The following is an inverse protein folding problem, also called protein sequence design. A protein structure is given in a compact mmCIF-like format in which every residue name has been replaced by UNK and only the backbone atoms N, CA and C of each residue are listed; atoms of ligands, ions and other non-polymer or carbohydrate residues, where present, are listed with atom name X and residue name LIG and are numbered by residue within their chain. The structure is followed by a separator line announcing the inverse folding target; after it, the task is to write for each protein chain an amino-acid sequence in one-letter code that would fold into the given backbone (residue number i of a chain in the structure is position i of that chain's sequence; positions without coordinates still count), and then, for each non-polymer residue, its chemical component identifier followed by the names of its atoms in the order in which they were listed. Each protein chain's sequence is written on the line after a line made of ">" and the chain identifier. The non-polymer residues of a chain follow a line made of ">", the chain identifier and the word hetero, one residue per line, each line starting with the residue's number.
data_IF_552494518754
#
_entry.id   IF_552494518754
#
_cell.length_a   1.000
_cell.length_b   1.000
_cell.length_c   1.000
_cell.angle_alpha   90.00
_cell.angle_beta   90.00
_cell.angle_gamma   90.00
#
_symmetry.space_group_name_H-M   'P 1'
#
loop_
_entity.id
_entity.type
_entity.pdbx_description
1 polymer ?
#
# COMPACT_ATOMS: atom_id res chain seq x y z
N UNK A 1 -18.90 -0.60 -11.44
CA UNK A 1 -17.57 -0.36 -11.60
C UNK A 1 -16.36 0.05 -11.13
N UNK A 2 -16.26 0.98 -10.59
CA UNK A 2 -15.66 1.86 -9.32
C UNK A 2 -15.57 1.29 -8.29
N UNK A 3 -17.49 0.76 -7.96
CA UNK A 3 -17.52 -0.13 -6.88
C UNK A 3 -17.27 -1.57 -6.67
N UNK A 4 -17.27 -1.85 -7.81
CA UNK A 4 -16.74 -3.05 -8.05
C UNK A 4 -15.43 -3.38 -8.32
N UNK A 5 -14.61 -2.53 -8.09
CA UNK A 5 -13.23 -2.35 -8.29
C UNK A 5 -12.34 -1.82 -6.46
N UNK A 6 -13.36 -1.34 -6.12
CA UNK A 6 -13.30 -0.99 -4.67
C UNK A 6 -13.61 -2.35 -3.37
N UNK A 7 -14.33 -3.02 -3.69
CA UNK A 7 -14.80 -4.42 -3.38
C UNK A 7 -13.96 -5.76 -3.63
N UNK A 8 -13.12 -5.60 -4.88
CA UNK A 8 -12.15 -6.43 -5.60
C UNK A 8 -10.92 -6.05 -4.72
N UNK A 9 -10.37 -4.73 -4.24
CA UNK A 9 -9.32 -4.30 -3.44
C UNK A 9 -9.19 -4.71 -2.32
N UNK A 10 -10.70 -4.89 -1.77
CA UNK A 10 -10.91 -5.01 -0.10
C UNK A 10 -10.45 -6.80 -0.47
N UNK A 11 -10.79 -7.84 -1.27
CA UNK A 11 -10.46 -8.63 -1.27
C UNK A 11 -8.77 -9.28 -1.50
N UNK A 12 -8.14 -8.36 -2.25
CA UNK A 12 -7.30 -8.17 -2.36
C UNK A 12 -6.28 -8.21 -1.12
N UNK A 13 -6.91 -7.58 -0.57
CA UNK A 13 -5.98 -6.98 0.48
C UNK A 13 -6.32 -8.09 1.48
N UNK A 14 -7.57 -8.61 1.67
CA UNK A 14 -7.52 -9.77 2.44
C UNK A 14 -6.59 -11.01 2.26
N UNK A 15 -6.43 -11.47 1.00
CA UNK A 15 -5.57 -12.50 0.20
C UNK A 15 -3.93 -12.06 0.51
N UNK A 16 -3.70 -10.85 0.33
CA UNK A 16 -2.47 -10.17 1.10
C UNK A 16 -2.01 -10.66 2.58
N UNK A 17 -2.69 -10.13 2.77
CA UNK A 17 -3.19 -10.45 4.43
C UNK A 17 -2.82 -11.97 5.17
N UNK A 18 -3.81 -12.64 4.64
CA UNK A 18 -3.89 -14.22 4.28
C UNK A 18 -2.30 -14.73 4.04
N UNK A 19 -1.97 -14.33 2.80
CA UNK A 19 -0.25 -15.14 2.54
C UNK A 19 0.60 -14.38 3.56
N UNK A 20 0.76 -13.41 4.21
CA UNK A 20 1.32 -12.65 5.13
C UNK A 20 1.14 -13.72 6.35
N UNK A 21 0.42 -13.99 6.96
CA UNK A 21 -0.04 -14.70 7.80
C UNK A 21 0.38 -16.44 7.92
N UNK A 22 0.51 -16.55 6.25
CA UNK A 22 1.07 -18.24 6.33
C UNK A 22 2.58 -18.20 6.48
N UNK A 23 3.02 -16.72 5.87
CA UNK A 23 4.36 -16.79 5.88
C UNK A 23 4.84 -16.88 7.58
N UNK A 24 3.80 -16.50 8.24
CA UNK A 24 4.34 -15.96 9.46
C UNK A 24 4.72 -17.56 10.37
N UNK A 25 3.72 -18.24 9.90
CA UNK A 25 3.34 -19.65 10.33
C UNK A 25 4.59 -20.50 9.92
N UNK A 26 4.86 -20.47 8.63
CA UNK A 26 5.84 -21.23 8.11
C UNK A 26 7.65 -21.21 8.94
N UNK A 27 7.55 -19.45 8.95
CA UNK A 27 8.49 -19.45 9.38
C UNK A 27 8.81 -19.59 10.73
N UNK A 28 7.86 -19.84 11.37
CA UNK A 28 7.60 -20.33 12.79
C UNK A 28 7.75 -21.82 13.47
N UNK A 29 7.49 -22.48 12.08
CA UNK A 29 7.72 -24.35 12.17
C UNK A 29 9.33 -24.32 12.31
N UNK A 30 9.35 -23.64 10.72
CA UNK A 30 10.83 -23.43 10.63
C UNK A 30 11.95 -23.51 11.89
N UNK A 31 11.93 -22.17 12.43
CA UNK A 31 12.50 -22.06 13.66
C UNK A 31 12.43 -22.83 14.76
N UNK A 32 11.04 -23.48 14.97
CA UNK A 32 10.93 -24.72 15.93
C UNK A 32 11.37 -25.55 15.59
N UNK A 33 11.48 -26.30 14.43
CA UNK A 33 12.62 -27.35 13.78
C UNK A 33 13.83 -27.37 14.01
N UNK A 34 14.40 -26.30 13.63
CA UNK A 34 15.99 -25.91 13.75
C UNK A 34 16.37 -26.18 15.37
N UNK A 35 15.46 -24.74 16.48
CA UNK A 35 15.45 -25.03 17.89
C UNK A 35 15.86 -26.98 18.46
N UNK A 36 14.19 -27.66 17.96
CA UNK A 36 14.28 -29.46 17.80
C UNK A 36 15.85 -29.93 17.58
N UNK A 37 16.34 -29.58 16.58
CA UNK A 37 17.58 -29.80 15.89
C UNK A 37 18.71 -29.76 16.64
N UNK A 38 19.07 -28.45 17.07
CA UNK A 38 20.11 -27.82 18.07
C UNK A 38 19.72 -28.38 19.54
N UNK A 39 18.59 -29.01 20.01
CA UNK A 39 18.22 -29.56 21.13
C UNK A 39 18.60 -31.47 21.04
N UNK A 40 19.03 -31.86 20.17
CA UNK A 40 19.04 -33.12 19.69
C UNK A 40 20.65 -33.26 19.68
N UNK A 41 21.21 -32.00 19.00
CA UNK A 41 22.28 -32.51 18.85
C UNK A 41 23.09 -32.37 20.36
N UNK A 42 22.73 -31.49 21.39
CA UNK A 42 23.31 -31.17 22.75
C UNK A 42 22.78 -32.56 23.36
N UNK A 43 22.05 -33.33 22.84
CA UNK A 43 21.37 -34.12 24.03
C UNK A 43 22.66 -35.46 22.95
N UNK A 44 22.96 -35.62 22.01
CA UNK A 44 24.12 -36.62 21.54
C UNK A 44 25.38 -36.26 22.30
N UNK A 45 25.93 -34.59 21.87
CA UNK A 45 26.90 -34.29 22.51
C UNK A 45 27.47 -34.90 23.91
N UNK A 46 25.85 -34.96 24.99
CA UNK A 46 26.30 -35.27 26.40
C UNK A 46 25.87 -36.53 26.34
N UNK A 47 25.09 -37.47 25.50
CA UNK A 47 25.59 -38.89 25.56
C UNK A 47 27.19 -39.63 25.13
N UNK A 48 27.91 -38.82 24.12
CA UNK A 48 29.34 -38.90 24.19
C UNK A 48 30.19 -38.27 25.18
N UNK A 49 29.59 -38.01 25.87
CA UNK A 49 30.44 -37.32 27.01
C UNK A 49 30.03 -38.80 28.28
N UNK A 50 29.38 -39.17 28.49
CA UNK A 50 28.93 -40.23 28.86
C UNK A 50 29.09 -41.61 28.44
N UNK A 51 30.18 -41.56 26.88
CA UNK A 51 30.28 -42.83 26.74
C UNK A 51 29.38 -43.50 26.23
N UNK A 52 28.41 -43.50 25.80
CA UNK A 52 27.13 -44.18 25.02
C UNK A 52 26.68 -43.97 23.58
N UNK A 53 27.56 -44.50 22.99
CA UNK A 53 27.97 -44.07 21.37
C UNK A 53 26.46 -44.07 20.79
N UNK A 54 25.78 -45.44 20.89
CA UNK A 54 24.47 -46.09 20.56
C UNK A 54 23.37 -44.47 21.12
N UNK A 55 23.38 -44.26 22.01
CA UNK A 55 22.36 -43.03 22.18
C UNK A 55 22.76 -42.04 21.80
N UNK A 56 24.20 -41.67 21.33
CA UNK A 56 24.63 -40.71 20.67
C UNK A 56 24.13 -40.53 18.90
N UNK A 57 24.65 -41.86 18.67
CA UNK A 57 23.73 -42.03 16.91
C UNK A 57 22.58 -41.82 16.49
N UNK A 58 21.47 -42.56 18.01
CA UNK A 58 20.10 -42.32 17.28
C UNK A 58 19.74 -40.80 17.92
N UNK A 59 20.64 -39.73 18.81
CA UNK A 59 20.41 -38.71 18.67
C UNK A 59 20.61 -37.97 17.80
N UNK A 60 21.71 -38.23 16.88
CA UNK A 60 21.64 -37.84 16.04
C UNK A 60 21.01 -38.22 14.98
N UNK A 61 20.60 -39.21 14.70
CA UNK A 61 19.63 -39.57 13.60
C UNK A 61 18.05 -38.78 13.62
N UNK A 62 18.10 -38.14 15.02
CA UNK A 62 16.70 -37.96 15.41
C UNK A 62 16.70 -35.91 14.76
N UNK A 63 18.09 -35.56 15.00
CA UNK A 63 19.08 -34.36 14.49
C UNK A 63 18.73 -34.00 13.37
N UNK A 64 18.91 -34.91 12.94
CA UNK A 64 19.06 -35.35 11.11
C UNK A 64 17.33 -34.66 10.31
N UNK A 65 16.86 -35.73 11.42
CA UNK A 65 15.38 -35.58 10.35
C UNK A 65 15.19 -33.65 11.01
N UNK A 66 15.00 -33.86 12.26
CA UNK A 66 14.42 -32.39 12.39
C UNK A 66 15.13 -31.26 11.02
N UNK A 67 16.47 -31.37 10.76
CA UNK A 67 17.49 -30.78 9.65
C UNK A 67 16.65 -30.94 8.53
N UNK A 68 16.14 -31.85 8.06
CA UNK A 68 15.36 -32.23 6.86
C UNK A 68 14.09 -31.58 6.92
N UNK A 69 13.57 -31.23 7.85
CA UNK A 69 12.45 -30.61 8.17
C UNK A 69 12.53 -29.07 8.08
N UNK A 70 13.82 -28.52 8.33
CA UNK A 70 14.20 -27.16 8.46
C UNK A 70 14.73 -26.83 7.03
N UNK A 71 15.10 -27.58 6.03
CA UNK A 71 15.03 -27.46 4.89
C UNK A 71 13.89 -27.32 4.11
N UNK A 72 13.06 -28.03 4.34
CA UNK A 72 11.70 -28.34 3.60
C UNK A 72 10.78 -26.67 4.02
N UNK A 73 11.16 -26.46 5.03
CA UNK A 73 10.48 -24.93 5.55
C UNK A 73 10.89 -23.91 5.14
N UNK A 74 12.47 -23.65 4.72
CA UNK A 74 13.11 -22.99 4.69
C UNK A 74 12.57 -22.72 2.77
N UNK A 75 12.57 -23.35 1.99
CA UNK A 75 12.00 -23.74 0.69
C UNK A 75 10.36 -23.19 0.75
N UNK A 76 9.99 -23.84 1.68
CA UNK A 76 8.13 -23.31 1.58
C UNK A 76 8.23 -21.72 2.13
N UNK A 77 9.30 -21.01 2.59
CA UNK A 77 8.93 -19.72 3.24
C UNK A 77 9.98 -18.87 1.94
N UNK A 78 10.41 -19.34 1.47
CA UNK A 78 11.43 -18.97 0.08
C UNK A 78 10.02 -18.65 -0.52
N UNK A 79 9.31 -19.83 -1.42
CA UNK A 79 8.03 -19.84 -2.07
C UNK A 79 6.94 -18.96 -1.71
N UNK A 80 6.73 -18.76 -0.39
CA UNK A 80 5.77 -18.29 0.53
C UNK A 80 5.82 -16.94 0.01
N UNK A 81 7.29 -16.21 0.45
CA UNK A 81 7.48 -14.56 0.07
C UNK A 81 7.33 -13.91 -1.36
N UNK A 82 8.13 -14.95 -2.54
CA UNK A 82 7.38 -14.64 -3.51
C UNK A 82 6.26 -14.60 -3.93
N UNK A 83 5.34 -15.48 -3.13
CA UNK A 83 4.25 -15.28 -3.70
C UNK A 83 3.02 -13.96 -3.04
N UNK A 84 3.53 -13.59 -1.49
CA UNK A 84 3.57 -12.17 -0.99
C UNK A 84 3.96 -11.07 -1.40
N UNK A 85 5.14 -11.20 -2.60
CA UNK A 85 5.07 -9.77 -3.14
C UNK A 85 4.84 -9.88 -4.20
N UNK A 86 4.41 -10.95 -5.08
CA UNK A 86 3.73 -11.15 -6.29
C UNK A 86 2.30 -10.60 -5.92
N UNK A 87 1.04 -10.64 -4.71
CA UNK A 87 -0.11 -10.25 -4.07
C UNK A 87 0.31 -9.13 -4.29
N UNK A 88 0.95 -8.58 -3.38
CA UNK A 88 1.37 -7.07 -3.16
C UNK A 88 1.52 -6.20 -4.19
N UNK A 89 2.29 -6.50 -5.35
CA UNK A 89 2.57 -6.18 -6.90
C UNK A 89 1.21 -5.97 -7.28
N UNK A 90 0.34 -6.90 -7.30
CA UNK A 90 -0.92 -7.02 -7.77
C UNK A 90 -1.83 -5.99 -7.55
N UNK A 91 -2.06 -5.83 -5.82
CA UNK A 91 -2.68 -4.84 -5.42
C UNK A 91 -2.30 -3.54 -5.23
N UNK A 92 -1.06 -3.14 -5.90
CA UNK A 92 -0.26 -2.07 -6.16
C UNK A 92 -1.16 -1.53 -7.57
N UNK A 93 -1.13 -2.17 -8.53
CA UNK A 93 -1.77 -2.07 -9.76
C UNK A 93 -3.03 -1.94 -10.09
N UNK A 94 -3.37 -2.08 -8.75
CA UNK A 94 -5.30 -2.56 -8.87
C UNK A 94 -5.32 -0.83 -8.03
N UNK A 95 -4.83 -0.89 -7.19
CA UNK A 95 -5.03 0.40 -6.53
C UNK A 95 -4.99 1.69 -7.39
N UNK A 96 -3.57 1.48 -7.99
CA UNK A 96 -3.43 2.45 -9.14
C UNK A 96 -4.82 2.60 -10.06
N UNK A 97 -4.81 1.73 -11.04
CA UNK A 97 -6.01 1.35 -11.53
C UNK A 97 -7.31 2.19 -10.98
N UNK A 98 -7.60 1.70 -9.82
CA UNK A 98 -8.90 2.32 -9.23
C UNK A 98 -8.42 4.19 -9.15
N UNK A 99 -7.46 4.30 -9.09
CA UNK A 99 -7.65 6.05 -8.67
C UNK A 99 -7.54 6.69 -10.12
N UNK A 100 -7.04 5.88 -10.96
CA UNK A 100 -7.32 6.43 -12.69
C UNK A 100 -8.42 6.26 -12.76
N UNK A 101 -9.85 5.09 -12.63
CA UNK A 101 -10.94 5.57 -12.74
C UNK A 101 -11.48 6.93 -12.04
N UNK A 102 -11.47 6.46 -10.80
CA UNK A 102 -11.66 7.58 -9.63
C UNK A 102 -11.37 9.17 -11.03
N UNK A 103 -10.55 9.15 -11.18
CA UNK A 103 -10.02 10.73 -11.90
C UNK A 103 -11.33 11.16 -12.95
N UNK A 104 -10.96 9.61 -13.58
CA UNK A 104 -11.42 9.52 -15.05
C UNK A 104 -12.94 10.10 -14.96
N UNK A 105 -13.55 9.30 -13.64
CA UNK A 105 -15.22 9.74 -13.25
C UNK A 105 -15.53 10.83 -12.94
N UNK A 106 -14.68 11.98 -12.25
CA UNK A 106 -14.63 12.79 -12.06
C UNK A 106 -14.46 13.70 -13.03
N UNK A 107 -13.64 13.62 -13.97
CA UNK A 107 -13.24 14.56 -15.01
C UNK A 107 -14.53 14.42 -15.95
N UNK A 108 -15.47 13.51 -15.98
CA UNK A 108 -16.50 13.05 -16.84
C UNK A 108 -17.94 13.42 -15.97
N UNK A 109 -17.74 14.04 -15.08
CA UNK A 109 -19.06 14.21 -14.14
C UNK A 109 -18.51 15.79 -14.17
N UNK A 110 -17.67 16.36 -14.61
CA UNK A 110 -17.14 17.45 -14.94
C UNK A 110 -17.34 18.10 -16.04
N UNK A 111 -17.47 17.41 -17.01
CA UNK A 111 -17.69 17.63 -18.15
C UNK A 111 -18.47 17.84 -18.30
N UNK A 112 -20.08 16.74 -18.07
CA UNK A 112 -21.28 16.83 -18.34
C UNK A 112 -21.91 17.71 -17.44
N UNK A 113 -21.45 18.47 -16.36
CA UNK A 113 -22.00 19.82 -15.62
C UNK A 113 -21.34 20.73 -16.32
N UNK A 114 -20.37 20.81 -17.40
CA UNK A 114 -19.88 22.28 -17.85
C UNK A 114 -20.84 21.87 -19.28
N UNK A 115 -21.43 21.00 -19.93
CA UNK A 115 -22.19 20.77 -20.91
C UNK A 115 -22.91 20.59 -20.91
N UNK A 116 -23.78 20.61 -19.73
CA UNK A 116 -25.28 20.36 -19.19
C UNK A 116 -25.48 22.57 -18.93
N UNK A 117 -24.93 23.23 -18.33
CA UNK A 117 -24.83 24.52 -17.88
C UNK A 117 -24.35 24.97 -19.31
N UNK A 118 -24.06 25.02 -20.45
CA UNK A 118 -24.19 25.11 -21.41
C UNK A 118 -24.90 25.46 -22.25
N UNK A 119 -25.39 24.04 -22.39
CA UNK A 119 -26.98 23.92 -23.17
C UNK A 119 -27.98 25.13 -22.21
N UNK A 120 -27.65 24.64 -20.96
CA UNK A 120 -29.28 25.67 -20.58
C UNK A 120 -28.55 27.08 -20.83
N UNK A 121 -27.45 27.61 -20.91
CA UNK A 121 -27.08 29.35 -21.11
C UNK A 121 -27.43 29.17 -22.93
N UNK A 122 -27.28 28.25 -23.90
CA UNK A 122 -27.81 28.40 -25.04
C UNK A 122 -29.10 27.98 -25.33
N UNK A 123 -30.14 27.49 -24.74
CA UNK A 123 -31.81 27.62 -25.01
C UNK A 123 -31.77 28.62 -24.15
N UNK A 124 -31.67 29.40 -22.58
CA UNK A 124 -31.58 30.56 -22.52
C UNK A 124 -31.70 31.71 -23.38
N UNK A 125 -30.39 31.75 -24.30
CA UNK A 125 -30.43 32.44 -25.68
C UNK A 125 -30.90 32.65 -26.35
N UNK A 126 -31.72 31.27 -27.09
CA UNK A 126 -32.77 31.78 -27.99
C UNK A 126 -34.49 32.12 -27.69
N UNK A 127 -34.20 31.78 -26.45
CA UNK A 127 -35.82 32.57 -25.78
C UNK A 127 -35.59 34.44 -25.67
N UNK A 128 -34.59 34.50 -25.96
CA UNK A 128 -34.32 36.40 -25.63
C UNK A 128 -33.80 36.60 -26.79
N UNK A 129 -34.63 37.55 -27.55
CA UNK A 129 -34.89 38.11 -28.50
C UNK A 129 -35.50 39.90 -27.99
N UNK A 130 -35.47 39.93 -26.75
CA UNK A 130 -35.20 41.48 -26.20
C UNK A 130 -33.96 41.85 -25.45
N UNK A 131 -33.64 43.14 -25.64
CA UNK A 131 -33.03 43.62 -25.43
C UNK A 131 -32.38 44.19 -23.64
N UNK A 132 -33.18 43.82 -23.06
CA UNK A 132 -33.32 44.26 -21.25
C UNK A 132 -32.78 42.36 -20.58
N UNK A 133 -33.30 41.70 -21.52
CA UNK A 133 -32.54 40.12 -21.16
C UNK A 133 -30.81 40.06 -20.70
N UNK A 134 -29.94 40.79 -21.70
CA UNK A 134 -28.68 40.98 -22.19
C UNK A 134 -27.93 40.99 -20.86
N UNK A 135 -28.79 41.93 -19.84
CA UNK A 135 -28.08 42.50 -18.74
C UNK A 135 -28.01 41.82 -17.70
N UNK A 136 -28.91 40.86 -17.58
CA UNK A 136 -29.17 39.62 -16.64
C UNK A 136 -28.50 38.42 -17.07
N UNK A 137 -28.05 37.99 -18.43
CA UNK A 137 -27.14 37.10 -18.81
C UNK A 137 -25.42 37.36 -17.98
N UNK A 138 -25.19 38.65 -18.40
CA UNK A 138 -23.89 38.98 -18.23
C UNK A 138 -23.31 38.77 -16.35
N UNK A 139 -24.47 39.08 -16.18
CA UNK A 139 -24.80 39.11 -14.40
C UNK A 139 -24.51 37.60 -14.02
N UNK A 140 -25.10 36.28 -14.41
CA UNK A 140 -25.19 35.42 -14.75
C UNK A 140 -23.88 34.85 -14.71
N UNK A 141 -23.17 35.06 -16.44
CA UNK A 141 -21.75 34.68 -16.37
C UNK A 141 -21.25 34.97 -15.43
N UNK A 142 -21.25 36.36 -14.77
CA UNK A 142 -20.57 36.91 -13.80
C UNK A 142 -20.09 36.11 -12.53
N UNK A 143 -21.78 35.37 -12.22
CA UNK A 143 -21.79 34.67 -11.03
C UNK A 143 -21.04 33.47 -11.71
N UNK A 144 -21.26 32.80 -11.86
CA UNK A 144 -20.71 31.57 -12.82
C UNK A 144 -19.11 31.56 -12.90
N UNK A 145 -18.47 32.83 -13.10
CA UNK A 145 -17.24 32.64 -13.09
C UNK A 145 -16.58 33.21 -11.78
N UNK A 146 -17.50 33.59 -10.70
CA UNK A 146 -16.81 34.15 -9.54
C UNK A 146 -17.06 32.44 -8.83
N UNK A 147 -18.19 31.53 -9.01
CA UNK A 147 -18.24 30.62 -8.51
C UNK A 147 -17.00 29.25 -8.67
N UNK A 148 -16.46 29.55 -9.96
CA UNK A 148 -15.23 28.59 -10.87
C UNK A 148 -14.37 29.39 -9.48
N UNK A 149 -13.91 30.75 -9.98
CA UNK A 149 -12.73 31.23 -9.01
C UNK A 149 -12.39 31.12 -7.63
N UNK A 150 -13.76 31.09 -7.01
CA UNK A 150 -14.32 30.37 -5.24
C UNK A 150 -14.06 28.68 -5.19
N UNK A 151 -14.05 28.22 -5.90
CA UNK A 151 -14.09 26.42 -6.20
C UNK A 151 -12.47 26.55 -6.05
N UNK A 152 -11.70 27.13 -7.29
CA UNK A 152 -10.49 27.03 -7.69
C UNK A 152 -9.81 27.23 -6.52
N UNK A 153 -9.96 28.34 -5.79
CA UNK A 153 -8.84 29.29 -4.67
C UNK A 153 -9.13 28.21 -3.31
N UNK A 154 -10.52 27.39 -3.71
CA UNK A 154 -10.96 26.62 -2.41
C UNK A 154 -9.75 25.22 -2.76
N UNK A 155 -10.06 24.97 -4.09
CA UNK A 155 -8.73 23.65 -4.23
C UNK A 155 -7.31 24.17 -3.89
N UNK A 156 -6.65 24.89 -4.23
CA UNK A 156 -5.40 25.81 -3.63
C UNK A 156 -5.65 25.69 -2.19
N UNK A 157 -6.30 26.49 -1.63
CA UNK A 157 -5.84 26.63 -0.21
C UNK A 157 -6.24 25.23 0.54
N UNK A 158 -6.85 23.84 -0.30
CA UNK A 158 -6.85 22.53 0.58
C UNK A 158 -5.08 22.12 -0.29
N UNK A 159 -4.47 22.23 -1.05
CA UNK A 159 -3.51 21.73 -1.47
C UNK A 159 -2.38 22.74 -0.78
N UNK A 160 -2.03 23.72 -0.51
CA UNK A 160 -1.28 24.21 0.11
C UNK A 160 -1.49 24.69 2.05
N UNK A 161 -2.10 23.61 2.56
CA UNK A 161 -2.44 23.29 3.98
C UNK A 161 -1.07 23.27 4.50
N UNK A 162 -0.78 24.20 5.56
CA UNK A 162 0.61 24.54 6.49
C UNK A 162 0.75 23.23 7.03
N UNK A 163 -0.27 22.10 7.27
CA UNK A 163 0.15 20.73 7.79
C UNK A 163 0.73 19.80 6.58
N UNK A 164 0.48 19.99 5.17
CA UNK A 164 1.40 19.72 4.35
C UNK A 164 2.63 19.53 4.33
N UNK A 165 3.01 21.28 4.38
CA UNK A 165 4.36 21.78 4.40
C UNK A 165 5.36 21.95 6.27
N UNK A 166 4.22 21.64 6.66
CA UNK A 166 5.12 20.99 8.13
C UNK A 166 5.65 19.55 8.09
N UNK A 167 4.38 18.78 7.74
CA UNK A 167 5.13 17.02 7.62
C UNK A 167 6.05 17.07 6.52
N UNK A 168 6.28 17.61 5.56
CA UNK A 168 7.26 18.07 4.56
C UNK A 168 9.01 17.98 5.40
N UNK A 169 8.59 19.06 6.13
CA UNK A 169 9.44 20.00 7.10
C UNK A 169 9.93 18.91 7.97
N UNK A 170 9.13 18.08 9.06
CA UNK A 170 9.86 17.01 9.71
C UNK A 170 10.05 16.39 9.28
N UNK A 171 9.77 15.80 7.68
CA UNK A 171 10.58 14.72 7.17
C UNK A 171 12.02 14.77 6.36
N UNK A 172 12.28 15.83 6.60
CA UNK A 172 13.40 16.44 6.04
C UNK A 172 14.21 16.50 6.93
N UNK A 173 13.59 17.05 8.10
CA UNK A 173 14.87 16.81 9.67
C UNK A 173 15.18 15.66 10.10
N UNK A 174 14.64 14.71 9.87
CA UNK A 174 14.57 13.15 10.40
C UNK A 174 15.67 12.72 9.12
N UNK A 175 15.18 13.00 7.81
CA UNK A 175 16.41 12.31 7.00
C UNK A 175 17.62 13.23 7.51
N UNK A 176 17.84 14.61 7.31
CA UNK A 176 18.86 14.91 7.97
C UNK A 176 19.50 14.24 9.42
N UNK A 177 19.19 14.23 9.92
CA UNK A 177 18.99 13.58 11.40
C UNK A 177 19.56 11.98 11.11
N UNK A 178 18.80 10.81 10.68
CA UNK A 178 19.68 9.47 9.92
C UNK A 178 21.25 9.69 9.49
N UNK A 179 21.02 10.96 8.40
CA UNK A 179 22.40 11.12 7.61
C UNK A 179 23.55 11.21 8.11
N UNK A 180 23.23 12.02 9.34
CA UNK A 180 24.17 12.75 10.42
C UNK A 180 24.81 11.96 10.96
N UNK A 181 24.04 10.83 11.49
CA UNK A 181 23.69 9.79 12.15
C UNK A 181 24.88 8.71 11.64
N UNK A 182 24.95 8.40 10.09
CA UNK A 182 25.41 7.80 9.18
C UNK A 182 26.84 8.34 8.87
N UNK A 183 26.97 9.68 8.68
CA UNK A 183 28.19 10.40 8.71
C UNK A 183 29.34 10.53 9.89
N UNK A 184 28.59 10.39 11.28
CA UNK A 184 29.09 9.86 12.73
C UNK A 184 29.86 8.66 12.63
N UNK A 185 29.30 7.75 11.92
CA UNK A 185 29.36 6.10 12.22
C UNK A 185 30.21 5.94 11.18
N UNK A 186 30.71 6.50 10.19
CA UNK A 186 31.15 6.41 9.15
C UNK A 186 33.08 6.67 9.96
N UNK A 187 32.93 7.78 10.74
CA UNK A 187 33.86 8.62 10.69
C UNK A 187 34.57 8.62 11.89
N UNK A 188 34.44 7.49 12.96
CA UNK A 188 35.17 7.03 13.48
C UNK A 188 35.15 5.08 13.81
#
# INVERSE_FOLDING_TARGET
>A
MILDMQNQLMQEKTQVASGIADQHVLEKKRKENADKEAEWIRKAELAVDKKQDDLARAALERSMSFKRMTANFEVQVADQKTEVENLKSALHKLEQKLAEAESKSDMLIAQHRRSRASAKASDAQMVIGDKSKLATFDRMKSKVRHAEAVSRAKAEMISDSVEDRLAALEKQDEIEKLLNEIKARRAG
#
